data_IF_332594953006
#
_entry.id   IF_332594953006
#
_cell.length_a   1.000
_cell.length_b   1.000
_cell.length_c   1.000
_cell.angle_alpha   90.00
_cell.angle_beta   90.00
_cell.angle_gamma   90.00
#
_symmetry.space_group_name_H-M   'P 1'
#
loop_
_entity.id
_entity.type
_entity.pdbx_description
1 polymer ?
#
# COMPACT_ATOMS: atom_id res chain seq x y z
N UNK A 1 16.87 15.89 8.06
CA UNK A 1 16.06 15.72 9.29
C UNK A 1 16.88 14.03 9.28
N UNK A 2 16.93 13.55 9.76
CA UNK A 2 17.24 11.99 9.78
C UNK A 2 16.01 11.22 10.10
N UNK A 3 15.83 10.78 9.08
CA UNK A 3 14.77 9.50 9.12
C UNK A 3 14.55 8.38 10.16
N UNK A 4 13.67 8.63 11.24
CA UNK A 4 13.92 6.87 12.21
C UNK A 4 13.54 5.78 11.28
N UNK A 5 13.89 4.74 11.11
CA UNK A 5 13.76 3.54 10.56
C UNK A 5 12.26 3.03 10.93
N UNK A 6 11.69 3.16 12.12
CA UNK A 6 10.43 3.19 12.85
C UNK A 6 9.46 3.96 12.20
N UNK A 7 9.98 5.18 11.54
CA UNK A 7 8.71 6.33 10.75
C UNK A 7 8.76 5.74 9.45
N UNK A 8 10.06 5.21 8.61
CA UNK A 8 10.24 5.09 7.43
C UNK A 8 9.18 3.70 7.07
N UNK A 9 8.83 2.98 8.35
CA UNK A 9 8.34 1.79 8.14
C UNK A 9 6.63 1.62 8.24
N UNK A 10 6.40 2.99 9.08
CA UNK A 10 4.98 3.22 9.32
C UNK A 10 4.55 3.88 7.88
N UNK A 11 5.54 5.13 7.04
CA UNK A 11 5.01 5.78 5.50
C UNK A 11 5.03 4.33 4.67
N UNK A 12 6.06 3.67 4.85
CA UNK A 12 5.70 2.13 3.99
C UNK A 12 4.68 1.51 4.08
N UNK A 13 4.26 1.19 5.25
CA UNK A 13 2.55 0.66 5.38
C UNK A 13 1.44 1.22 5.16
N UNK A 14 1.83 2.61 4.98
CA UNK A 14 0.78 3.75 4.81
C UNK A 14 0.74 3.91 3.19
N UNK A 15 1.91 3.49 2.58
CA UNK A 15 1.61 3.72 1.24
C UNK A 15 1.40 2.06 0.63
N UNK A 16 1.52 1.08 1.31
CA UNK A 16 0.97 0.22 0.89
C UNK A 16 -1.00 0.38 1.56
N UNK A 17 -1.37 0.16 2.56
CA UNK A 17 -2.77 0.53 2.41
C UNK A 17 -3.13 1.46 1.62
N UNK A 18 -2.65 2.81 1.56
CA UNK A 18 -3.50 3.59 0.43
C UNK A 18 -3.80 3.19 -1.32
N UNK A 19 -2.26 2.63 -1.58
CA UNK A 19 -2.69 1.63 -2.71
C UNK A 19 -4.11 0.62 -2.89
N UNK A 20 -3.54 -0.22 -1.63
CA UNK A 20 -4.55 -1.47 -1.81
C UNK A 20 -6.20 -0.64 -1.73
N UNK A 21 -6.15 0.02 -1.16
CA UNK A 21 -7.82 0.94 -0.88
C UNK A 21 -8.21 1.69 -2.56
N UNK A 22 -7.12 2.27 -2.92
CA UNK A 22 -7.42 2.55 -4.69
C UNK A 22 -7.63 1.65 -5.17
N UNK A 23 -6.96 0.56 -5.44
CA UNK A 23 -6.94 -0.69 -6.24
C UNK A 23 -8.13 -1.42 -5.51
N UNK A 24 -8.86 -1.18 -4.85
CA UNK A 24 -9.94 -2.10 -4.47
C UNK A 24 -11.39 -1.37 -4.58
N UNK A 25 -11.11 0.19 -4.52
CA UNK A 25 -12.59 0.65 -5.12
C UNK A 25 -12.93 0.66 -6.83
N UNK A 26 -11.10 0.99 -7.47
CA UNK A 26 -11.85 0.54 -8.57
C UNK A 26 -12.08 -0.74 -9.15
N UNK A 27 -12.10 -1.69 -8.28
CA UNK A 27 -13.36 -2.90 -8.82
C UNK A 27 -14.63 -2.85 -8.58
N UNK A 28 -15.32 -1.77 -7.58
CA UNK A 28 -16.40 -1.87 -6.72
C UNK A 28 -16.89 -0.51 -7.71
N UNK A 29 -18.19 -1.31 -7.69
CA UNK A 29 -19.34 -2.16 -7.33
C UNK A 29 -19.00 -3.78 -8.02
N UNK A 30 -18.75 -4.69 -7.99
CA UNK A 30 -18.47 -6.09 -8.53
C UNK A 30 -20.26 -6.10 -9.34
N UNK A 31 -19.85 -6.40 -10.67
CA UNK A 31 -21.31 -6.18 -11.49
C UNK A 31 -22.11 -7.87 -11.70
N UNK A 32 -21.05 -8.72 -11.20
CA UNK A 32 -21.74 -10.32 -11.88
C UNK A 32 -20.83 -11.24 -10.83
N UNK A 33 -21.34 -12.21 -10.40
CA UNK A 33 -20.43 -13.25 -9.84
C UNK A 33 -19.28 -13.91 -9.69
N UNK A 34 -19.10 -13.82 -11.50
CA UNK A 34 -17.95 -14.10 -12.05
C UNK A 34 -16.77 -13.09 -11.64
N UNK A 35 -17.34 -11.65 -11.67
CA UNK A 35 -15.84 -10.92 -11.40
C UNK A 35 -16.12 -11.01 -9.65
N UNK A 36 -17.50 -11.40 -8.65
CA UNK A 36 -16.43 -11.61 -7.73
C UNK A 36 -15.79 -12.86 -7.33
N UNK A 37 -16.31 -13.42 -7.90
CA UNK A 37 -15.17 -15.51 -7.63
C UNK A 37 -13.55 -15.12 -7.84
N UNK A 38 -13.65 -14.30 -8.94
CA UNK A 38 -12.28 -13.92 -9.28
C UNK A 38 -11.45 -12.74 -8.28
N UNK A 39 -11.70 -12.11 -7.34
CA UNK A 39 -12.15 -10.84 -7.07
C UNK A 39 -11.48 -11.80 -5.52
N UNK A 40 -12.34 -12.20 -5.03
CA UNK A 40 -12.43 -13.07 -3.51
C UNK A 40 -11.21 -14.33 -3.68
N UNK A 41 -11.24 -14.75 -5.17
CA UNK A 41 -10.27 -16.00 -5.05
C UNK A 41 -8.76 -15.18 -5.00
N UNK A 42 -8.71 -14.10 -5.18
CA UNK A 42 -7.26 -13.49 -5.40
C UNK A 42 -6.86 -12.92 -3.86
N UNK A 43 -8.36 -12.68 -3.42
CA UNK A 43 -7.50 -12.02 -1.88
C UNK A 43 -7.54 -13.25 -1.18
N UNK A 44 -8.10 -14.48 -1.14
CA UNK A 44 -8.52 -15.45 -0.57
C UNK A 44 -9.30 -15.57 0.51
N UNK A 45 -10.75 -14.90 0.28
CA UNK A 45 -12.16 -14.46 0.73
C UNK A 45 -12.85 -15.80 0.47
N UNK A 46 -13.53 -16.50 1.32
CA UNK A 46 -14.64 -17.56 1.13
C UNK A 46 -15.98 -16.81 0.53
N UNK A 47 -16.16 -15.93 -0.87
CA UNK A 47 -17.43 -15.35 -0.53
C UNK A 47 -17.85 -15.18 -2.27
N UNK A 48 -18.38 -15.87 -3.01
CA UNK A 48 -18.41 -16.01 -4.35
C UNK A 48 -19.71 -15.37 -5.21
N UNK A 49 -20.16 -14.75 -4.70
CA UNK A 49 -21.78 -13.60 -5.11
C UNK A 49 -21.13 -12.34 -5.18
N UNK A 50 -21.85 -11.68 -5.99
CA UNK A 50 -20.96 -9.89 -5.75
C UNK A 50 -22.11 -9.57 -4.89
N UNK A 51 -23.40 -9.54 -4.69
CA UNK A 51 -23.60 -8.76 -3.55
C UNK A 51 -23.27 -8.79 -1.75
N UNK A 52 -22.95 -10.45 -1.10
CA UNK A 52 -22.56 -9.99 -0.08
C UNK A 52 -20.45 -9.65 -0.07
N UNK A 53 -19.93 -10.03 -1.42
CA UNK A 53 -18.93 -9.18 -1.04
C UNK A 53 -18.82 -7.62 -1.64
N UNK A 54 -19.81 -7.03 -2.29
CA UNK A 54 -19.51 -5.53 -2.21
C UNK A 54 -20.21 -5.00 -0.79
N UNK A 55 -21.23 -5.89 -0.18
CA UNK A 55 -21.65 -5.35 1.38
C UNK A 55 -20.31 -5.70 2.44
N UNK A 56 -19.53 -6.77 1.94
CA UNK A 56 -18.18 -7.20 3.00
C UNK A 56 -17.71 -5.75 2.93
N UNK A 57 -17.44 -5.47 0.99
CA UNK A 57 -15.88 -4.22 1.24
C UNK A 57 -16.33 -3.58 2.04
N UNK A 58 -17.48 -2.69 2.27
CA UNK A 58 -18.11 -1.24 2.85
C UNK A 58 -18.54 -1.93 4.36
N UNK A 59 -18.20 -3.00 5.10
CA UNK A 59 -18.86 -3.06 6.35
C UNK A 59 -17.58 -2.91 7.23
N UNK A 60 -17.31 -1.73 8.09
CA UNK A 60 -16.47 -1.50 8.63
C UNK A 60 -15.62 -2.66 10.04
N UNK A 61 -16.77 -3.40 10.10
CA UNK A 61 -16.22 -4.78 10.86
C UNK A 61 -15.52 -5.85 10.26
N UNK A 62 -15.35 -6.10 9.19
CA UNK A 62 -14.53 -6.87 8.29
C UNK A 62 -13.18 -5.87 8.29
N UNK A 63 -12.30 -7.17 8.74
CA UNK A 63 -10.53 -6.85 8.53
C UNK A 63 -10.32 -6.19 7.10
N UNK A 64 -10.80 -6.91 6.22
CA UNK A 64 -10.35 -6.33 4.74
C UNK A 64 -11.56 -5.42 4.28
N UNK A 65 -12.33 -4.97 4.64
CA UNK A 65 -12.80 -3.81 4.28
C UNK A 65 -12.70 -2.65 3.48
N UNK A 66 -12.98 -1.92 3.03
CA UNK A 66 -12.22 -0.42 2.44
C UNK A 66 -11.97 0.21 4.15
N UNK A 67 -12.80 0.68 4.85
CA UNK A 67 -12.59 0.95 6.25
C UNK A 67 -11.80 0.60 7.27
N UNK A 68 -12.07 -0.62 7.32
CA UNK A 68 -11.24 -1.29 8.16
C UNK A 68 -9.90 -0.60 7.46
N UNK A 69 -9.39 -1.03 6.27
CA UNK A 69 -8.05 -0.80 6.18
C UNK A 69 -7.81 1.07 6.10
N UNK A 70 -8.53 1.67 5.81
CA UNK A 70 -8.75 3.15 6.17
C UNK A 70 -7.84 3.35 7.53
N UNK A 71 -8.99 2.96 8.37
CA UNK A 71 -8.68 3.11 9.49
C UNK A 71 -6.89 2.51 10.40
N UNK A 72 -6.16 1.29 9.69
CA UNK A 72 -5.31 1.42 9.94
C UNK A 72 -4.30 1.59 8.74
N UNK A 73 -4.46 2.90 7.78
CA UNK A 73 -3.77 3.95 7.13
C UNK A 73 -3.72 5.10 8.43
N UNK A 74 -4.98 5.38 8.93
CA UNK A 74 -4.78 6.14 10.27
C UNK A 74 -4.28 5.61 11.09
N UNK A 75 -4.04 4.45 11.49
CA UNK A 75 -2.58 4.24 12.88
C UNK A 75 -1.58 4.76 12.33
N UNK A 76 -1.25 4.42 11.08
CA UNK A 76 -0.07 4.85 10.57
C UNK A 76 0.19 6.11 10.59
N UNK A 77 -0.67 6.97 10.40
CA UNK A 77 -0.26 8.31 10.43
C UNK A 77 -0.27 9.02 11.67
N UNK A 78 -0.74 8.34 12.56
CA UNK A 78 -0.86 8.58 14.47
C UNK A 78 0.72 8.69 14.75
N UNK A 79 1.57 7.28 14.45
CA UNK A 79 2.54 7.50 14.51
C UNK A 79 3.85 8.49 14.05
N UNK A 80 3.30 9.39 12.71
CA UNK A 80 3.64 10.12 11.75
C UNK A 80 3.70 11.69 12.66
N UNK A 81 2.95 11.90 13.90
CA UNK A 81 2.73 12.97 14.31
C UNK A 81 3.65 14.13 13.86
N UNK A 82 5.42 13.73 14.85
CA UNK A 82 5.96 15.00 14.80
C UNK A 82 7.12 14.64 13.49
N UNK A 83 6.82 14.13 12.51
CA UNK A 83 7.13 14.09 11.09
C UNK A 83 6.90 14.61 10.55
N UNK A 84 5.32 14.15 9.93
CA UNK A 84 4.65 15.16 9.35
C UNK A 84 4.74 16.61 9.53
N UNK A 85 4.18 17.60 8.51
CA UNK A 85 3.48 18.98 8.77
C UNK A 85 2.07 18.91 9.72
N UNK A 86 2.43 20.35 10.54
CA UNK A 86 1.28 19.83 11.06
C UNK A 86 -0.20 19.85 10.40
N UNK A 87 -0.36 20.91 9.28
CA UNK A 87 -1.39 20.94 8.80
C UNK A 87 -1.40 19.75 7.64
N UNK A 88 -0.33 18.64 7.21
CA UNK A 88 -0.75 17.49 6.50
C UNK A 88 -1.33 16.67 7.67
N UNK A 89 -1.17 16.12 9.17
CA UNK A 89 -1.12 15.71 9.97
C UNK A 89 -2.86 15.59 10.17
N UNK A 90 -3.07 16.87 10.11
CA UNK A 90 -4.10 17.66 10.69
C UNK A 90 -5.48 16.77 9.95
N UNK A 91 -5.41 17.38 8.78
CA UNK A 91 -6.08 17.18 6.94
C UNK A 91 -5.96 15.64 6.56
N UNK A 92 -4.82 14.62 7.29
CA UNK A 92 -5.33 13.21 6.54
C UNK A 92 -6.21 12.59 7.66
N UNK A 93 -5.89 12.96 8.98
CA UNK A 93 -6.58 12.66 9.79
C UNK A 93 -8.07 12.97 9.77
N UNK A 94 -8.64 14.10 9.50
CA UNK A 94 -10.03 14.90 9.15
C UNK A 94 -10.43 14.14 8.07
N UNK A 95 -9.22 13.62 6.82
CA UNK A 95 -10.06 13.01 6.21
C UNK A 95 -10.66 12.00 6.02
N UNK A 96 -9.43 11.08 6.76
CA UNK A 96 -10.08 9.44 6.91
C UNK A 96 -11.25 9.15 8.23
N UNK A 97 -11.17 10.14 9.63
CA UNK A 97 -12.39 9.50 10.54
C UNK A 97 -14.04 9.83 9.94
N UNK A 98 -13.43 10.78 9.16
CA UNK A 98 -14.87 11.11 8.14
C UNK A 98 -15.32 10.19 6.93
N UNK A 99 -14.64 9.71 6.84
CA UNK A 99 -14.92 8.70 5.79
C UNK A 99 -16.53 7.89 5.44
N UNK A 100 -17.09 8.35 4.62
CA UNK A 100 -18.11 7.66 4.31
C UNK A 100 -18.05 6.29 3.85
N UNK A 101 -19.10 5.30 4.29
CA UNK A 101 -19.60 3.92 3.75
C UNK A 101 -19.96 3.91 1.94
N UNK A 102 -18.61 4.85 1.27
CA UNK A 102 -18.89 4.65 0.10
C UNK A 102 -17.75 4.19 -0.60
N UNK A 103 -17.73 3.46 -1.98
CA UNK A 103 -16.62 3.01 -2.61
C UNK A 103 -15.41 4.52 -3.24
N UNK A 104 -16.39 5.14 -3.91
CA UNK A 104 -15.90 6.53 -4.77
C UNK A 104 -15.19 7.20 -3.82
N UNK A 105 -16.33 7.69 -2.86
CA UNK A 105 -15.75 8.90 -1.69
C UNK A 105 -14.36 8.29 -0.99
N UNK A 106 -14.24 6.89 -0.68
CA UNK A 106 -13.27 6.59 -0.12
C UNK A 106 -11.77 6.56 -1.35
N UNK A 107 -12.17 6.20 -2.19
CA UNK A 107 -11.02 6.25 -3.61
C UNK A 107 -11.00 7.87 -3.70
N UNK A 108 -11.69 8.98 -3.49
CA UNK A 108 -11.46 10.53 -3.35
C UNK A 108 -10.63 11.06 -2.39
N UNK A 109 -10.90 10.26 -1.32
CA UNK A 109 -10.09 10.47 0.21
C UNK A 109 -8.84 10.24 0.15
N UNK A 110 -8.61 8.52 -0.48
CA UNK A 110 -7.46 8.53 -0.72
C UNK A 110 -6.70 8.90 -1.88
N UNK A 111 -7.12 9.44 -2.74
CA UNK A 111 -6.23 10.05 -3.72
C UNK A 111 -5.53 11.56 -3.30
N UNK A 112 -6.96 12.11 -2.12
CA UNK A 112 -6.18 13.39 -1.52
C UNK A 112 -5.30 13.37 -0.49
N UNK A 113 -5.07 12.11 0.21
CA UNK A 113 -4.07 11.82 1.28
C UNK A 113 -2.63 11.53 0.82
N UNK A 114 -2.56 10.54 -0.62
CA UNK A 114 -1.24 10.81 -1.57
C UNK A 114 -0.98 12.09 -1.88
N UNK A 115 -1.74 13.00 -2.24
CA UNK A 115 -1.70 14.41 -2.98
C UNK A 115 -1.06 15.39 -1.28
N UNK A 116 -1.58 15.05 -0.44
CA UNK A 116 -1.09 15.74 0.95
C UNK A 116 0.51 15.25 0.85
N UNK A 117 0.64 13.52 1.35
CA UNK A 117 1.70 13.18 1.10
C UNK A 117 2.71 13.44 0.67
N UNK A 118 2.59 13.67 -0.96
CA UNK A 118 3.52 14.12 -2.23
C UNK A 118 3.89 15.54 -2.06
N UNK A 119 3.43 16.37 -1.05
CA UNK A 119 3.84 17.62 -0.91
C UNK A 119 4.82 17.83 0.16
N UNK A 120 5.07 16.10 1.05
CA UNK A 120 5.70 16.65 2.31
C UNK A 120 7.46 16.10 1.83
N UNK A 121 7.97 16.18 2.77
CA UNK A 121 9.51 15.86 2.29
C UNK A 121 10.12 14.67 1.33
N UNK A 122 10.92 14.65 0.52
CA UNK A 122 11.26 13.50 -0.10
C UNK A 122 11.56 12.73 0.31
N UNK A 123 11.94 11.94 1.39
CA UNK A 123 12.21 10.78 2.19
C UNK A 123 11.19 10.14 2.91
N UNK A 124 10.04 11.12 2.96
CA UNK A 124 8.35 10.85 3.19
C UNK A 124 8.07 9.86 1.77
N UNK A 125 8.26 11.05 1.04
CA UNK A 125 7.83 10.36 -0.70
C UNK A 125 8.25 8.66 -0.92
N UNK A 126 9.51 9.60 -0.89
CA UNK A 126 10.08 7.42 -1.32
C UNK A 126 9.96 6.49 -0.42
N UNK A 127 9.63 6.60 0.96
CA UNK A 127 9.04 5.00 1.54
C UNK A 127 7.71 5.04 0.87
N UNK A 128 6.76 6.16 0.91
CA UNK A 128 5.38 5.83 0.43
C UNK A 128 5.52 5.53 -1.11
N UNK A 129 6.04 5.96 -2.06
CA UNK A 129 6.05 5.14 -3.44
C UNK A 129 7.00 3.70 -2.98
N UNK A 130 7.58 3.33 -2.15
CA UNK A 130 8.37 2.10 -2.28
C UNK A 130 6.87 1.33 -1.44
N UNK A 131 6.42 1.73 -0.63
CA UNK A 131 5.10 1.27 0.05
C UNK A 131 4.42 0.68 -1.31
N UNK A 132 3.87 1.70 -1.70
CA UNK A 132 3.21 1.37 -3.26
C UNK A 132 3.21 0.59 -4.18
N UNK A 133 4.63 0.70 -4.30
CA UNK A 133 5.03 0.09 -5.66
C UNK A 133 4.94 -1.85 -5.53
N UNK A 134 5.28 -1.93 -3.57
CA UNK A 134 5.08 -3.23 -3.31
C UNK A 134 3.80 -3.94 -3.39
N UNK A 135 2.75 -3.22 -2.32
CA UNK A 135 1.46 -3.46 -2.91
C UNK A 135 1.15 -3.76 -4.16
N UNK A 136 1.64 -2.75 -5.22
CA UNK A 136 1.16 -3.10 -6.90
C UNK A 136 1.82 -4.30 -6.80
N UNK A 137 2.85 -4.61 -6.53
CA UNK A 137 3.73 -6.03 -7.27
C UNK A 137 2.52 -6.91 -6.28
N UNK A 138 2.89 -7.04 -5.33
CA UNK A 138 1.95 -7.84 -4.72
C UNK A 138 0.63 -8.45 -4.77
N UNK A 139 -0.23 -7.34 -5.66
CA UNK A 139 -1.75 -7.02 -6.43
C UNK A 139 -1.53 -7.96 -7.67
N UNK A 140 -0.32 -7.32 -8.42
CA UNK A 140 -0.02 -8.19 -9.82
C UNK A 140 -0.04 -9.86 -9.68
N UNK A 141 0.73 -10.64 -8.59
CA UNK A 141 0.51 -11.69 -8.15
C UNK A 141 -0.45 -11.96 -7.55
N UNK A 142 -1.44 -11.60 -6.69
CA UNK A 142 -2.73 -12.26 -6.49
C UNK A 142 -3.84 -12.24 -7.77
N UNK A 143 -3.78 -10.96 -8.83
CA UNK A 143 -4.56 -10.56 -9.91
C UNK A 143 -3.77 -11.53 -10.95
N UNK A 144 -2.62 -12.28 -10.77
CA UNK A 144 -1.79 -12.86 -11.94
C UNK A 144 -1.72 -12.14 -13.06
N UNK A 145 -1.44 -10.86 -12.86
CA UNK A 145 -1.01 -9.98 -14.14
C UNK A 145 0.24 -9.89 -14.61
N UNK A 146 0.85 -9.65 -15.44
CA UNK A 146 2.38 -9.37 -15.96
C UNK A 146 2.87 -8.75 -15.58
N UNK A 147 3.99 -8.56 -14.85
CA UNK A 147 4.93 -8.21 -13.58
C UNK A 147 6.04 -7.12 -14.46
N UNK A 148 6.03 -7.51 -15.22
CA UNK A 148 7.57 -7.22 -15.98
C UNK A 148 7.72 -5.73 -16.14
N UNK A 149 6.73 -5.16 -16.93
CA UNK A 149 6.55 -3.72 -16.54
C UNK A 149 6.71 -2.61 -15.48
N UNK A 150 5.95 -3.97 -14.53
CA UNK A 150 6.03 -3.06 -13.14
C UNK A 150 7.14 -2.82 -12.60
N UNK A 151 7.94 -3.76 -12.64
CA UNK A 151 9.50 -4.32 -11.71
C UNK A 151 10.62 -3.05 -12.85
N UNK A 152 10.37 -2.83 -13.73
CA UNK A 152 10.94 -1.24 -14.16
C UNK A 152 10.63 -0.13 -13.78
N UNK A 153 9.34 -0.30 -13.54
CA UNK A 153 8.91 1.40 -12.72
C UNK A 153 9.34 1.54 -11.40
N UNK A 154 9.66 0.07 -10.53
CA UNK A 154 10.05 0.37 -9.09
C UNK A 154 11.73 0.87 -8.93
N UNK A 155 12.62 0.47 -10.17
CA UNK A 155 14.02 0.02 -10.07
C UNK A 155 14.33 2.20 -9.97
N UNK A 156 14.01 2.55 -10.30
CA UNK A 156 14.41 4.17 -9.93
C UNK A 156 14.45 4.57 -7.93
N UNK A 157 13.47 3.74 -7.88
CA UNK A 157 13.17 3.93 -6.37
C UNK A 157 14.23 3.30 -5.26
N UNK A 158 14.34 1.88 -6.03
CA UNK A 158 15.38 1.01 -5.23
C UNK A 158 16.65 1.84 -5.54
N UNK A 159 17.40 2.53 -6.70
CA UNK A 159 18.55 2.92 -6.66
C UNK A 159 18.48 3.86 -5.42
N UNK A 160 17.66 4.86 -5.12
CA UNK A 160 17.48 5.99 -4.43
C UNK A 160 17.51 5.58 -2.90
N UNK A 161 16.99 4.14 -2.62
CA UNK A 161 16.69 3.71 -1.17
C UNK A 161 18.39 3.13 -0.89
N UNK A 162 19.10 2.91 -1.96
CA UNK A 162 20.38 1.74 -1.87
C UNK A 162 21.52 3.06 -1.57
N UNK A 163 21.34 4.38 -2.30
CA UNK A 163 22.05 5.83 -2.02
C UNK A 163 21.98 6.09 -0.79
N UNK A 164 20.31 5.92 -0.16
CA UNK A 164 20.23 6.31 1.46
C UNK A 164 21.01 4.90 2.37
N UNK A 165 21.85 4.33 2.00
CA UNK A 165 22.15 3.06 2.80
C UNK A 165 21.54 2.20 3.11
N UNK A 166 20.65 1.49 2.27
CA UNK A 166 19.65 0.06 2.04
C UNK A 166 19.97 -0.58 1.25
N UNK A 167 21.55 -0.96 1.15
CA UNK A 167 22.46 -1.63 0.30
C UNK A 167 21.76 -3.34 0.04
N UNK A 168 21.36 -3.91 0.97
CA UNK A 168 20.89 -5.04 0.80
C UNK A 168 19.58 -5.43 -0.39
N UNK A 169 19.05 -4.24 -0.57
CA UNK A 169 17.91 -4.17 -1.24
C UNK A 169 18.52 -4.72 -2.92
N UNK A 170 19.75 -4.05 -3.30
CA UNK A 170 19.66 -3.68 -4.75
C UNK A 170 20.03 -5.50 -5.18
N UNK A 171 20.66 -6.32 -4.60
CA UNK A 171 20.89 -7.51 -4.76
C UNK A 171 19.29 -8.44 -5.39
N UNK A 172 18.73 -8.73 -4.11
CA UNK A 172 17.67 -8.96 -4.26
C UNK A 172 16.57 -8.15 -4.68
N UNK A 173 16.60 -7.27 -5.34
CA UNK A 173 15.73 -6.56 -5.95
C UNK A 173 16.15 -7.60 -8.08
N UNK A 174 17.50 -7.04 -8.00
CA UNK A 174 18.01 -7.70 -9.55
C UNK A 174 17.68 -9.45 -9.52
N UNK A 175 17.49 -10.16 -8.36
CA UNK A 175 17.09 -11.70 -8.60
C UNK A 175 15.51 -11.21 -8.64
N UNK A 176 14.94 -10.69 -8.00
CA UNK A 176 13.14 -10.72 -8.71
C UNK A 176 13.16 -10.27 -9.77
N UNK A 177 13.75 -9.43 -10.13
CA UNK A 177 13.50 -9.14 -12.04
C UNK A 177 14.13 -10.09 -12.80
N UNK A 178 15.45 -11.17 -12.37
CA UNK A 178 15.29 -11.74 -13.43
C UNK A 178 14.70 -13.58 -13.34
N UNK A 179 13.96 -13.05 -12.19
CA UNK A 179 13.11 -14.21 -11.62
C UNK A 179 12.17 -13.43 -10.80
N UNK A 180 10.93 -13.20 -11.88
CA UNK A 180 9.29 -12.59 -11.33
C UNK A 180 8.80 -13.66 -10.59
N UNK A 181 9.28 -14.19 -9.96
CA UNK A 181 8.05 -15.32 -9.16
C UNK A 181 8.18 -14.62 -7.61
N UNK A 182 6.55 -15.21 -6.99
CA UNK A 182 6.06 -15.18 -6.38
C UNK A 182 6.81 -15.47 -4.98
N UNK A 183 8.31 -16.34 -4.63
CA UNK A 183 9.24 -16.89 -3.48
C UNK A 183 10.25 -15.43 -3.68
N UNK A 184 10.89 -15.40 -4.95
CA UNK A 184 11.52 -14.01 -4.80
C UNK A 184 10.87 -12.32 -4.58
N UNK A 185 9.54 -12.00 -4.62
CA UNK A 185 9.06 -11.04 -4.16
C UNK A 185 8.91 -11.50 -2.88
N UNK A 186 8.50 -12.42 -1.84
CA UNK A 186 8.14 -12.64 -0.87
C UNK A 186 9.99 -12.50 -0.02
N UNK A 187 11.29 -13.04 -0.63
CA UNK A 187 12.54 -12.65 -0.21
C UNK A 187 12.85 -11.16 -0.40
N UNK A 188 12.64 -10.24 -1.30
CA UNK A 188 12.80 -9.10 -1.37
C UNK A 188 11.60 -8.55 -0.29
N UNK A 189 10.74 -8.70 -0.45
CA UNK A 189 9.83 -8.09 1.26
C UNK A 189 10.40 -8.32 2.28
N UNK A 190 10.61 -9.63 2.80
CA UNK A 190 12.25 -9.73 4.08
C UNK A 190 12.91 -9.06 3.81
N UNK A 191 13.64 -9.00 2.70
CA UNK A 191 14.95 -8.02 3.43
C UNK A 191 14.50 -6.86 3.34
N UNK A 192 13.64 -6.10 2.56
CA UNK A 192 13.22 -4.94 2.76
C UNK A 192 12.73 -4.62 4.22
N UNK A 193 12.11 -5.18 4.74
CA UNK A 193 11.04 -5.36 5.91
C UNK A 193 11.78 -5.32 7.10
N UNK A 194 13.16 -6.20 6.95
CA UNK A 194 14.08 -5.96 7.96
C UNK A 194 14.68 -4.87 8.17
N UNK A 195 15.21 -4.72 7.14
CA UNK A 195 15.68 -3.34 7.22
C UNK A 195 15.04 -2.01 8.07
N UNK A 196 14.23 -2.31 7.96
CA UNK A 196 13.08 -0.85 9.01
C UNK A 196 13.78 -1.47 10.64
N UNK A 197 13.82 -2.71 10.87
CA UNK A 197 14.10 -3.37 12.44
C UNK A 197 15.66 -3.23 12.77
N UNK A 198 16.92 -3.08 12.06
CA UNK A 198 18.20 -3.12 12.13
C UNK A 198 18.07 -1.65 13.26
N UNK A 199 18.76 -2.21 14.55
CA UNK A 199 19.07 -0.43 15.44
C UNK A 199 20.21 -0.35 15.18
N UNK A 200 20.72 0.61 14.24
CA UNK A 200 21.62 1.32 14.15
C UNK A 200 22.18 2.32 15.69
#
# INVERSE_FOLDING_TARGET
MVLLRSNAQHIYWLGRYLFRIDHVVRQLPLANDQQAAAFAQALYLQIDDAESLNQFMLDRKQPYSLLSQLEIARDNIQELRGLLSAQAYAELNHLIKNAPSDALAIGDIVKQCCAILETEQEEICLFLHIGQNVERIDTYFRFQHNINHVLNTVEPIIERLFHLGWDDLKPSWEILKDQPYLNQFYAFTYTLENQFEVSS
#
